data_IF_085657070405
#
_entry.id   IF_085657070405
#
_cell.length_a   1.000
_cell.length_b   1.000
_cell.length_c   1.000
_cell.angle_alpha   90.00
_cell.angle_beta   90.00
_cell.angle_gamma   90.00
#
_symmetry.space_group_name_H-M   'P 1'
#
loop_
_entity.id
_entity.type
_entity.pdbx_description
1 polymer ?
#
# COMPACT_ATOMS: atom_id res chain seq x y z
N UNK A 1 -4.81 -38.87 14.94
CA UNK A 1 -4.48 -37.77 15.45
C UNK A 1 -3.27 -36.81 14.76
N UNK A 2 -2.03 -38.05 14.38
CA UNK A 2 -1.51 -37.68 13.22
C UNK A 2 -1.80 -37.09 12.31
N UNK A 3 -2.91 -37.15 11.10
CA UNK A 3 -3.43 -36.33 10.49
C UNK A 3 -3.76 -34.99 10.26
N UNK A 4 -4.65 -34.96 11.30
CA UNK A 4 -5.37 -33.54 12.36
C UNK A 4 -4.53 -32.71 12.33
N UNK A 5 -3.35 -33.10 13.14
CA UNK A 5 -2.56 -31.75 13.26
C UNK A 5 -1.50 -31.92 12.02
N UNK A 6 -1.15 -32.83 11.09
CA UNK A 6 -0.48 -32.80 9.72
C UNK A 6 -1.30 -31.46 9.04
N UNK A 7 -3.06 -31.31 9.01
CA UNK A 7 -3.75 -30.79 8.58
C UNK A 7 -3.75 -29.14 8.76
N UNK A 8 -4.01 -28.91 10.30
CA UNK A 8 -3.66 -27.87 11.07
C UNK A 8 -2.11 -27.06 10.97
N UNK A 9 -1.30 -27.91 10.31
CA UNK A 9 0.13 -27.17 10.26
C UNK A 9 -0.14 -26.30 8.88
N UNK A 10 -0.43 -27.08 7.79
CA UNK A 10 -0.92 -26.92 6.48
C UNK A 10 -1.81 -25.93 5.95
N UNK A 11 -2.49 -25.62 7.13
CA UNK A 11 -3.49 -24.59 7.24
C UNK A 11 -3.02 -23.07 7.63
N UNK A 12 -2.07 -23.47 8.87
CA UNK A 12 -1.54 -22.46 9.54
C UNK A 12 -0.26 -21.62 8.64
N UNK A 13 0.15 -22.55 7.95
CA UNK A 13 1.18 -22.21 6.78
C UNK A 13 0.45 -21.30 5.94
N UNK A 14 -0.37 -21.79 5.33
CA UNK A 14 -1.11 -21.16 4.36
C UNK A 14 -1.68 -19.85 4.78
N UNK A 15 -2.38 -19.69 6.11
CA UNK A 15 -2.85 -18.37 6.52
C UNK A 15 -1.82 -17.54 6.90
N UNK A 16 -0.76 -18.29 7.04
CA UNK A 16 0.52 -17.29 7.52
C UNK A 16 1.07 -16.21 6.26
N UNK A 17 1.01 -17.11 4.68
CA UNK A 17 1.37 -16.86 3.70
C UNK A 17 0.06 -15.98 3.17
N UNK A 18 -1.62 -15.95 3.27
CA UNK A 18 -2.02 -15.37 2.68
C UNK A 18 -1.81 -14.12 3.79
N UNK A 19 -1.70 -13.78 4.56
CA UNK A 19 -1.87 -12.56 5.76
C UNK A 19 -0.46 -12.07 4.88
N UNK A 20 0.73 -12.55 4.57
CA UNK A 20 1.61 -11.90 4.20
C UNK A 20 1.33 -11.03 3.11
N UNK A 21 1.01 -11.44 1.90
CA UNK A 21 0.33 -11.14 0.82
C UNK A 21 -0.82 -9.99 1.26
N UNK A 22 -1.62 -9.88 2.02
CA UNK A 22 -2.14 -9.25 2.53
C UNK A 22 -2.05 -7.83 2.77
N UNK A 23 -0.89 -7.88 3.65
CA UNK A 23 -0.43 -6.81 3.99
C UNK A 23 1.09 -6.07 2.80
N UNK A 24 0.92 -6.56 1.84
CA UNK A 24 1.72 -6.42 0.77
C UNK A 24 0.94 -5.82 -0.05
N UNK A 25 -0.28 -6.12 -0.44
CA UNK A 25 -1.58 -5.56 -1.34
C UNK A 25 -1.91 -4.33 -0.37
N UNK A 26 -2.56 -4.32 0.73
CA UNK A 26 -2.25 -3.00 1.90
C UNK A 26 -1.67 -1.54 1.80
N UNK A 27 -0.10 -2.28 1.62
CA UNK A 27 1.29 -1.13 1.52
C UNK A 27 1.07 -1.00 0.04
N UNK A 28 0.64 -1.64 -1.04
CA UNK A 28 0.86 -1.18 -2.73
C UNK A 28 -0.36 0.12 -2.78
N UNK A 29 -1.82 -0.79 -1.97
CA UNK A 29 -2.57 0.34 -2.21
C UNK A 29 -2.49 1.70 -1.49
N UNK A 30 -1.45 1.93 -0.28
CA UNK A 30 -1.09 3.08 0.66
C UNK A 30 -0.60 3.87 -0.46
N UNK A 31 0.44 2.94 -1.15
CA UNK A 31 1.41 3.73 -2.40
C UNK A 31 0.62 4.49 -3.19
N UNK A 32 -0.17 3.70 -3.81
CA UNK A 32 -1.24 4.19 -4.72
C UNK A 32 -2.22 5.61 -4.57
N UNK A 33 -2.59 5.01 -3.55
CA UNK A 33 -3.41 6.45 -2.80
C UNK A 33 -2.36 7.95 -2.64
N UNK A 34 -1.28 7.95 -2.11
CA UNK A 34 -0.37 8.72 -2.33
C UNK A 34 -0.23 9.12 -3.75
N UNK A 35 0.03 8.34 -4.24
CA UNK A 35 0.26 8.44 -5.96
C UNK A 35 -0.84 9.53 -6.52
N UNK A 36 -1.79 8.43 -6.21
CA UNK A 36 -3.54 9.31 -6.81
C UNK A 36 -3.36 11.00 -5.97
N UNK A 37 -2.90 11.38 -5.12
CA UNK A 37 -3.05 12.08 -5.04
C UNK A 37 -2.22 13.72 -5.19
N UNK A 38 -0.73 13.00 -5.76
CA UNK A 38 0.00 13.99 -6.19
C UNK A 38 -0.72 14.26 -7.98
N UNK A 39 -1.09 12.72 -8.36
CA UNK A 39 -2.02 12.91 -9.92
C UNK A 39 -2.68 13.97 -9.93
N UNK A 40 -3.53 13.89 -8.36
CA UNK A 40 -5.21 14.69 -8.48
C UNK A 40 -4.28 16.77 -8.15
N UNK A 41 -3.46 16.39 -7.77
CA UNK A 41 -2.75 18.11 -7.50
C UNK A 41 -2.44 18.71 -8.86
N UNK A 42 -1.42 17.75 -9.85
CA UNK A 42 -0.89 17.60 -11.19
C UNK A 42 -1.86 18.20 -12.07
N UNK A 43 -3.31 17.26 -11.90
CA UNK A 43 -4.24 17.87 -12.98
C UNK A 43 -4.77 19.39 -12.75
N UNK A 44 -4.61 20.15 -11.74
CA UNK A 44 -4.96 21.22 -11.97
C UNK A 44 -4.37 21.99 -12.58
N UNK A 45 -5.02 22.97 -13.38
CA UNK A 45 -4.29 24.38 -13.80
C UNK A 45 -3.04 25.17 -12.77
N UNK A 46 -2.11 25.53 -13.52
CA UNK A 46 -0.72 26.03 -12.73
C UNK A 46 -1.63 27.07 -12.10
N UNK A 47 -2.31 27.80 -12.08
CA UNK A 47 -2.82 29.33 -11.54
C UNK A 47 -3.66 29.06 -10.61
N UNK A 48 -3.95 27.74 -10.40
CA UNK A 48 -5.00 27.10 -9.33
C UNK A 48 -4.53 25.84 -8.54
N UNK A 49 -3.17 25.36 -8.42
CA UNK A 49 -2.31 24.34 -8.23
C UNK A 49 -1.45 24.61 -6.91
N UNK A 50 -1.75 24.35 -5.57
CA UNK A 50 -1.04 24.33 -4.66
C UNK A 50 0.94 24.16 -4.40
N UNK A 51 1.70 24.58 -4.74
CA UNK A 51 2.74 23.91 -4.88
C UNK A 51 3.58 23.59 -3.90
N UNK A 52 2.90 24.37 -2.61
CA UNK A 52 3.63 23.98 -1.27
C UNK A 52 2.70 22.79 -0.88
N UNK A 53 1.36 22.39 -1.62
CA UNK A 53 0.76 21.06 -1.26
C UNK A 53 1.61 19.86 -1.63
N UNK A 54 1.42 20.47 -3.18
CA UNK A 54 2.40 19.27 -3.84
C UNK A 54 3.49 18.69 -3.66
N UNK A 55 4.97 19.95 -3.37
CA UNK A 55 5.64 19.55 -2.67
C UNK A 55 5.88 18.43 -1.67
N UNK A 56 4.91 19.08 -0.37
CA UNK A 56 4.68 18.18 0.91
C UNK A 56 4.34 16.67 0.42
N UNK A 57 3.39 16.27 -0.78
CA UNK A 57 3.02 15.09 -0.95
C UNK A 57 4.23 14.43 -2.03
N UNK A 58 5.02 15.31 -2.71
CA UNK A 58 6.09 14.28 -3.36
C UNK A 58 7.33 14.06 -2.13
N UNK A 59 7.60 14.75 -0.85
CA UNK A 59 8.52 14.38 0.03
C UNK A 59 7.93 13.23 0.78
N UNK A 60 6.84 13.39 1.32
CA UNK A 60 5.97 12.25 1.76
C UNK A 60 5.76 10.70 1.02
N UNK A 61 5.59 10.81 -0.48
CA UNK A 61 5.71 9.62 -1.54
C UNK A 61 7.30 9.39 -1.33
N UNK A 62 8.48 10.07 -1.56
CA UNK A 62 9.96 9.62 -1.30
C UNK A 62 10.15 9.06 0.38
N UNK A 63 9.78 9.82 0.83
CA UNK A 63 9.61 8.72 2.30
C UNK A 63 9.12 7.07 2.10
N UNK A 64 8.06 7.05 1.28
CA UNK A 64 7.41 5.95 1.54
C UNK A 64 8.16 4.74 0.56
N UNK A 65 8.88 5.17 -0.08
CA UNK A 65 9.61 4.34 -1.42
C UNK A 65 10.84 3.69 -0.78
#
# INVERSE_FOLDING_TARGET
MIERVREAVQLRRRVARLEAEVQECRALNIRLAELTDIVTELLLPVAARDEEKLAALLEKYRQSV
#
